data_IF_598175924010
#
_entry.id   IF_598175924010
#
_cell.length_a   1.000
_cell.length_b   1.000
_cell.length_c   1.000
_cell.angle_alpha   90.00
_cell.angle_beta   90.00
_cell.angle_gamma   90.00
#
_symmetry.space_group_name_H-M   'P 1'
#
loop_
_entity.id
_entity.type
_entity.pdbx_description
1 polymer ?
#
# COMPACT_ATOMS: atom_id res chain seq x y z
N UNK A 1 -5.33 7.90 -25.93
CA UNK A 1 -4.64 6.32 -25.48
C UNK A 1 -5.79 6.48 -24.05
N UNK A 2 -5.49 5.07 -23.45
CA UNK A 2 -6.39 5.16 -22.49
C UNK A 2 -4.77 4.58 -21.25
N UNK A 3 -4.69 5.65 -20.51
CA UNK A 3 -3.48 5.07 -19.15
C UNK A 3 -4.46 4.06 -18.17
N UNK A 4 -3.60 3.46 -17.87
CA UNK A 4 -4.01 2.62 -16.68
C UNK A 4 -3.64 3.18 -15.24
N UNK A 5 -4.45 2.92 -14.26
CA UNK A 5 -4.03 3.20 -12.85
C UNK A 5 -3.74 2.15 -11.87
N UNK A 6 -2.38 2.12 -11.16
CA UNK A 6 -1.96 0.92 -10.25
C UNK A 6 -2.39 2.04 -9.07
N UNK A 7 -3.08 1.17 -7.72
CA UNK A 7 -3.10 1.84 -6.70
C UNK A 7 -2.37 1.37 -6.05
N UNK A 8 -1.13 1.90 -4.79
CA UNK A 8 -1.06 1.21 -3.72
C UNK A 8 -2.46 0.75 -2.74
N UNK A 9 -2.58 -0.08 -1.65
CA UNK A 9 -3.52 -0.20 -1.07
C UNK A 9 -3.39 0.33 0.29
N UNK A 10 -2.07 -0.31 1.26
CA UNK A 10 -1.72 0.22 2.98
C UNK A 10 -1.08 1.22 2.39
N UNK A 11 -1.50 2.33 3.20
CA UNK A 11 -1.53 3.89 3.52
C UNK A 11 -1.70 4.71 2.30
N UNK A 12 -2.55 3.84 1.17
CA UNK A 12 -2.91 5.17 0.02
C UNK A 12 -4.50 5.03 -0.20
N UNK A 13 -4.91 3.49 0.05
CA UNK A 13 -6.47 3.23 -0.19
C UNK A 13 -7.04 2.97 1.10
N UNK A 14 -6.15 2.51 2.45
CA UNK A 14 -6.59 1.85 3.68
C UNK A 14 -5.89 2.58 4.53
N UNK A 15 -6.23 2.62 5.61
CA UNK A 15 -5.28 3.27 6.45
C UNK A 15 -4.77 2.57 7.60
N UNK A 16 -3.48 1.70 7.75
CA UNK A 16 -2.43 1.08 8.90
C UNK A 16 -2.41 1.77 9.77
N UNK A 17 -2.40 3.31 10.05
CA UNK A 17 -2.46 3.74 11.87
C UNK A 17 -3.60 3.36 11.98
N UNK A 18 -4.68 2.88 11.91
CA UNK A 18 -6.05 2.54 12.50
C UNK A 18 -5.63 1.37 13.81
N UNK A 19 -4.47 0.38 13.45
CA UNK A 19 -4.08 -0.26 13.65
C UNK A 19 -4.03 0.30 15.55
N UNK A 20 -3.53 1.43 15.46
CA UNK A 20 -3.73 1.93 16.81
C UNK A 20 -4.70 1.75 18.01
N UNK A 21 -5.91 1.90 17.31
CA UNK A 21 -7.01 2.19 18.40
C UNK A 21 -7.47 0.25 18.74
N UNK A 22 -6.97 -0.77 18.35
CA UNK A 22 -7.11 -2.13 18.07
C UNK A 22 -5.85 -2.55 19.18
N UNK A 23 -4.79 -1.61 18.96
CA UNK A 23 -3.55 -2.12 20.10
C UNK A 23 -3.95 -1.23 21.91
N UNK A 24 -5.07 -0.44 21.86
CA UNK A 24 -5.27 -0.16 22.71
C UNK A 24 -5.34 -0.86 24.11
N UNK A 25 -5.96 -1.79 23.55
CA UNK A 25 -6.71 -2.98 25.11
C UNK A 25 -4.88 -3.64 25.78
N UNK A 26 -4.19 -3.62 24.61
CA UNK A 26 -3.06 -4.36 24.76
C UNK A 26 -1.89 -3.20 24.92
N UNK A 27 -1.35 -2.23 24.80
CA UNK A 27 -0.58 -1.25 24.88
C UNK A 27 -1.14 -0.28 25.59
N UNK A 28 -1.97 -0.37 26.08
CA UNK A 28 -2.25 1.44 26.76
C UNK A 28 -1.48 2.86 25.84
N UNK A 29 -0.98 3.72 26.67
CA UNK A 29 -0.34 4.05 26.14
C UNK A 29 0.41 4.57 25.20
N UNK A 30 1.32 3.26 25.11
CA UNK A 30 2.22 3.05 24.05
C UNK A 30 1.73 2.30 22.66
N UNK A 31 0.39 2.74 22.43
CA UNK A 31 -0.66 2.02 21.41
C UNK A 31 0.06 2.33 20.26
N UNK A 32 -0.06 4.12 20.13
CA UNK A 32 0.53 4.50 18.79
C UNK A 32 1.87 3.98 18.59
N UNK A 33 2.99 4.15 19.91
CA UNK A 33 4.31 4.06 19.34
C UNK A 33 4.12 2.40 18.73
N UNK A 34 3.84 1.44 19.11
CA UNK A 34 3.71 0.15 18.87
C UNK A 34 2.96 0.02 17.56
N UNK A 35 1.73 0.47 17.13
CA UNK A 35 1.48 0.94 15.71
C UNK A 35 2.40 1.62 14.89
N UNK A 36 3.02 2.32 15.19
CA UNK A 36 4.26 2.65 13.92
C UNK A 36 5.37 2.07 13.96
N UNK A 37 5.95 1.57 15.36
CA UNK A 37 6.88 0.63 15.12
C UNK A 37 6.58 -0.84 14.03
N UNK A 38 5.37 -0.91 14.62
CA UNK A 38 4.59 -2.12 13.81
C UNK A 38 4.51 -2.21 11.92
N UNK A 39 4.09 -0.98 12.15
CA UNK A 39 4.30 -0.46 10.38
C UNK A 39 5.60 -0.08 9.95
N UNK A 40 6.67 0.54 10.88
CA UNK A 40 7.84 0.56 10.04
C UNK A 40 8.50 -0.93 9.87
N UNK A 41 8.47 -1.60 10.78
CA UNK A 41 9.62 -2.93 10.60
C UNK A 41 8.63 -4.02 10.29
N UNK A 42 7.20 -3.78 9.33
CA UNK A 42 6.77 -4.55 8.53
C UNK A 42 7.62 -4.31 7.27
N UNK A 43 7.16 -2.90 6.72
CA UNK A 43 8.01 -2.95 5.75
C UNK A 43 9.37 -2.77 5.45
N UNK A 44 10.46 -2.49 6.68
CA UNK A 44 12.00 -2.81 6.77
C UNK A 44 12.34 -4.25 6.47
N UNK A 45 11.05 -5.45 6.96
CA UNK A 45 10.69 -6.79 6.81
C UNK A 45 11.35 -7.40 5.81
N UNK A 46 9.75 -6.48 4.71
CA UNK A 46 9.91 -7.00 3.45
C UNK A 46 11.03 -6.43 2.60
N UNK A 47 11.29 -5.39 2.83
CA UNK A 47 12.47 -5.29 2.01
C UNK A 47 13.30 -6.01 2.30
N UNK A 48 14.12 -5.67 3.58
CA UNK A 48 14.92 -6.65 3.58
C UNK A 48 14.97 -8.36 2.80
N UNK A 49 13.73 -8.45 3.05
CA UNK A 49 13.10 -10.17 2.61
C UNK A 49 13.19 -10.17 1.33
N UNK A 50 13.03 -9.25 0.65
CA UNK A 50 13.09 -8.97 -1.37
C UNK A 50 14.50 -9.11 -1.52
N UNK A 51 15.32 -8.28 -0.86
CA UNK A 51 16.63 -7.59 -1.32
C UNK A 51 17.63 -9.53 -1.17
N UNK A 52 17.23 -9.94 0.22
CA UNK A 52 17.55 -11.55 0.25
C UNK A 52 17.31 -12.14 -0.65
N UNK A 53 16.50 -12.03 -1.18
CA UNK A 53 15.78 -13.13 -1.93
C UNK A 53 15.25 -14.58 -1.04
N UNK A 54 14.96 -13.71 0.05
CA UNK A 54 13.97 -14.88 1.14
C UNK A 54 12.65 -14.48 1.23
N UNK A 55 11.85 -14.93 0.32
CA UNK A 55 10.60 -14.67 0.37
C UNK A 55 9.43 -15.11 1.33
N UNK A 56 8.73 -14.42 2.22
CA UNK A 56 7.90 -14.91 2.24
C UNK A 56 6.34 -13.98 2.71
N UNK A 57 5.26 -14.12 2.41
CA UNK A 57 4.04 -13.39 2.42
C UNK A 57 4.04 -12.48 3.16
N UNK A 58 3.66 -10.91 2.82
CA UNK A 58 3.42 -10.00 3.61
C UNK A 58 2.36 -10.09 4.73
N UNK A 59 1.93 -11.38 5.00
CA UNK A 59 1.01 -11.19 6.55
C UNK A 59 2.10 -12.10 7.45
N UNK A 60 2.92 -12.71 6.77
CA UNK A 60 4.28 -13.29 7.60
C UNK A 60 5.30 -11.96 8.19
N UNK A 61 5.14 -10.95 7.06
CA UNK A 61 6.26 -10.25 7.47
C UNK A 61 5.42 -8.91 8.55
N UNK A 62 4.07 -8.95 8.66
CA UNK A 62 3.53 -8.58 9.04
C UNK A 62 3.33 -8.83 10.39
N UNK A 63 3.53 -10.22 10.78
CA UNK A 63 2.99 -10.97 12.28
C UNK A 63 4.62 -10.84 12.82
N UNK A 64 5.80 -10.92 12.57
CA UNK A 64 6.69 -10.98 12.52
C UNK A 64 7.64 -9.02 13.13
N UNK A 65 6.89 -8.55 12.67
CA UNK A 65 6.93 -7.04 12.83
C UNK A 65 6.17 -6.68 14.10
N UNK A 66 4.82 -7.16 14.30
CA UNK A 66 3.79 -7.14 15.25
C UNK A 66 5.01 -7.06 16.24
N UNK A 67 5.52 -8.75 16.76
CA UNK A 67 5.78 -9.44 17.29
C UNK A 67 7.10 -8.44 18.05
N UNK A 68 7.71 -8.25 17.09
CA UNK A 68 9.22 -7.95 17.18
C UNK A 68 8.65 -5.93 18.52
N UNK A 69 7.75 -5.06 17.37
CA UNK A 69 7.48 -4.03 17.93
C UNK A 69 6.58 -4.81 18.92
N UNK A 70 6.54 -4.96 19.72
CA UNK A 70 5.71 -5.48 20.81
C UNK A 70 7.12 -6.02 22.16
N UNK A 71 8.19 -6.45 21.59
CA UNK A 71 9.14 -7.07 22.03
C UNK A 71 10.16 -5.60 22.61
N UNK A 72 10.16 -4.52 21.50
CA UNK A 72 10.71 -3.49 21.69
C UNK A 72 10.22 -2.79 23.16
N UNK A 73 8.85 -2.61 23.14
CA UNK A 73 8.32 -2.25 24.38
C UNK A 73 7.98 -3.11 25.72
N UNK A 74 8.40 -3.86 25.60
CA UNK A 74 8.81 -5.06 26.53
C UNK A 74 7.34 -5.60 26.51
N UNK A 75 6.65 -5.42 25.63
CA UNK A 75 5.08 -6.34 25.44
C UNK A 75 5.17 -7.48 25.43
N UNK A 76 3.96 -8.57 25.64
CA UNK A 76 3.74 -9.65 25.51
C UNK A 76 2.26 -9.66 24.65
N UNK A 77 2.23 -10.47 23.74
CA UNK A 77 0.61 -10.88 23.31
C UNK A 77 0.44 -12.55 23.16
N UNK A 78 -0.47 -12.91 23.54
CA UNK A 78 -1.29 -14.46 23.69
C UNK A 78 -1.47 -14.39 22.22
N UNK A 79 -0.66 -16.12 21.65
CA UNK A 79 -1.27 -16.16 19.95
C UNK A 79 -2.35 -16.18 19.60
N UNK A 80 -3.86 -16.14 20.65
CA UNK A 80 -4.91 -15.90 19.88
C UNK A 80 -5.46 -14.58 19.88
N UNK A 81 -4.74 -13.74 20.19
CA UNK A 81 -4.60 -12.07 20.75
C UNK A 81 -3.52 -11.36 19.01
N UNK A 82 -2.80 -12.09 19.16
CA UNK A 82 -1.56 -11.59 17.64
C UNK A 82 -2.58 -12.32 16.70
N UNK A 83 -3.19 -13.15 16.80
CA UNK A 83 -4.58 -13.99 15.61
C UNK A 83 -5.66 -12.68 15.32
N UNK A 84 -6.12 -12.18 16.74
CA UNK A 84 -6.77 -11.54 16.28
C UNK A 84 -6.81 -9.63 15.67
N UNK A 85 -5.41 -9.59 16.19
CA UNK A 85 -4.92 -8.35 15.63
C UNK A 85 -4.37 -8.61 14.24
N UNK A 86 -4.03 -9.85 13.84
CA UNK A 86 -3.84 -9.79 12.19
C UNK A 86 -4.90 -10.06 11.55
N UNK A 87 -6.29 -10.17 11.89
CA UNK A 87 -7.72 -10.43 10.92
C UNK A 87 -8.01 -8.66 11.22
N UNK A 88 -7.90 -8.51 12.43
CA UNK A 88 -8.34 -6.79 12.19
C UNK A 88 -7.25 -6.19 10.73
N UNK A 89 -6.13 -6.49 11.05
CA UNK A 89 -5.33 -5.70 9.87
C UNK A 89 -6.06 -6.22 8.06
N UNK A 90 -6.60 -7.12 8.53
CA UNK A 90 -7.42 -7.11 7.00
C UNK A 90 -8.80 -6.60 6.49
N UNK A 91 -9.07 -5.96 7.88
CA UNK A 91 -10.54 -4.98 7.46
C UNK A 91 -10.11 -3.69 8.16
N UNK A 92 -9.04 -3.44 7.91
CA UNK A 92 -8.86 -1.79 7.98
C UNK A 92 -9.42 -0.86 7.74
N UNK A 93 -10.57 0.50 7.84
CA UNK A 93 -10.84 1.15 7.01
C UNK A 93 -10.42 1.58 6.08
N UNK A 94 -10.64 1.81 4.94
CA UNK A 94 -10.44 2.46 3.94
C UNK A 94 -10.43 4.05 4.02
N UNK A 95 -9.80 5.19 3.42
CA UNK A 95 -9.83 6.52 3.52
C UNK A 95 -10.98 6.78 2.97
N UNK A 96 -11.75 8.22 3.68
CA UNK A 96 -12.79 8.36 3.05
C UNK A 96 -12.87 8.93 2.00
N UNK A 97 -11.81 9.32 1.13
CA UNK A 97 -11.82 9.65 -0.21
C UNK A 97 -11.56 8.62 -1.06
N UNK A 98 -11.23 7.34 -0.61
CA UNK A 98 -10.76 6.16 -1.69
C UNK A 98 -12.05 5.60 -2.30
N UNK A 99 -13.20 5.28 -1.87
CA UNK A 99 -13.75 4.75 -2.87
C UNK A 99 -14.79 5.84 -3.36
N UNK A 100 -15.40 7.13 -3.26
CA UNK A 100 -15.32 8.77 -4.30
C UNK A 100 -15.01 8.25 -5.56
N UNK A 101 -13.46 8.26 -5.22
CA UNK A 101 -12.38 8.75 -6.31
C UNK A 101 -12.62 7.24 -7.34
N UNK A 102 -12.60 6.20 -6.40
CA UNK A 102 -12.61 5.03 -7.24
C UNK A 102 -13.89 4.70 -8.28
N UNK A 103 -14.92 5.08 -7.66
CA UNK A 103 -16.14 5.05 -8.55
C UNK A 103 -16.23 6.14 -9.39
N UNK A 104 -15.85 7.17 -9.46
CA UNK A 104 -15.53 8.18 -10.55
C UNK A 104 -14.64 7.61 -11.78
N UNK A 105 -13.08 7.11 -11.29
CA UNK A 105 -12.15 6.83 -12.23
C UNK A 105 -12.42 5.51 -12.71
N UNK A 106 -13.29 4.77 -12.11
CA UNK A 106 -13.42 2.90 -12.62
C UNK A 106 -14.06 3.38 -13.76
N UNK A 107 -14.92 4.44 -14.08
CA UNK A 107 -15.92 4.63 -15.44
C UNK A 107 -14.83 5.19 -16.52
N UNK A 108 -13.85 5.37 -15.95
CA UNK A 108 -12.92 6.39 -16.90
C UNK A 108 -11.59 5.59 -17.43
N UNK A 109 -11.21 5.19 -16.56
CA UNK A 109 -9.68 4.50 -16.35
C UNK A 109 -9.90 2.73 -15.86
N UNK A 110 -8.92 1.78 -17.03
CA UNK A 110 -8.77 0.39 -16.27
C UNK A 110 -7.96 1.00 -14.92
N UNK A 111 -8.22 0.70 -13.66
CA UNK A 111 -8.32 0.47 -12.11
C UNK A 111 -7.52 -0.39 -11.86
N UNK A 112 -6.57 -0.75 -11.29
CA UNK A 112 -6.21 -1.87 -10.34
C UNK A 112 -4.93 -1.66 -8.96
N UNK A 113 -5.72 -2.55 -8.36
CA UNK A 113 -4.71 -2.43 -6.83
C UNK A 113 -3.49 -3.62 -6.68
N UNK A 114 -2.78 -2.47 -6.19
CA UNK A 114 -1.05 -3.13 -6.98
C UNK A 114 -0.60 -2.71 -5.32
N UNK A 115 -0.20 -3.68 -4.87
CA UNK A 115 0.25 -4.31 -3.41
C UNK A 115 0.91 -5.19 -3.11
N UNK A 116 1.75 -4.99 -1.86
CA UNK A 116 2.49 -6.30 -1.27
C UNK A 116 1.55 -7.21 -0.49
N UNK A 117 0.55 -6.64 -0.40
CA UNK A 117 -0.20 -7.93 0.01
C UNK A 117 -0.65 -9.82 -1.04
N UNK A 118 -1.02 -10.19 -0.34
CA UNK A 118 -1.17 -11.54 -1.18
C UNK A 118 -2.84 -11.27 -1.78
N UNK A 119 -2.95 -12.39 -2.36
CA UNK A 119 -4.50 -12.30 -2.90
C UNK A 119 -5.62 -12.27 -1.83
N UNK A 120 -5.42 -13.46 -1.04
CA UNK A 120 -6.80 -13.18 -0.27
C UNK A 120 -6.78 -11.99 0.46
N UNK A 121 -5.52 -11.54 0.99
CA UNK A 121 -5.31 -10.48 1.94
C UNK A 121 -5.99 -9.34 0.49
N UNK A 122 -5.68 -8.91 -0.29
CA UNK A 122 -6.70 -8.08 -0.58
C UNK A 122 -7.92 -7.89 -1.13
N UNK A 123 -8.59 -9.21 -1.28
CA UNK A 123 -9.65 -9.55 -1.81
C UNK A 123 -10.47 -8.86 -0.48
N UNK A 124 -9.72 -9.19 0.53
CA UNK A 124 -10.65 -9.13 1.93
C UNK A 124 -10.58 -7.73 2.31
N UNK A 125 -9.61 -7.13 1.91
CA UNK A 125 -9.45 -5.62 2.73
C UNK A 125 -10.13 -4.69 1.64
N UNK A 126 -10.19 -5.25 0.67
CA UNK A 126 -10.71 -4.18 -0.49
C UNK A 126 -12.41 -4.90 -0.26
N UNK A 127 -12.92 -6.09 -0.58
CA UNK A 127 -14.53 -6.42 -0.45
C UNK A 127 -15.04 -5.80 1.66
N UNK A 128 -13.96 -5.73 2.05
CA UNK A 128 -14.34 -5.13 3.72
C UNK A 128 -14.99 -3.53 3.30
N UNK A 129 -14.46 -2.66 2.76
CA UNK A 129 -14.64 -1.58 2.36
C UNK A 129 -15.06 -1.18 1.06
N UNK A 130 -16.10 -2.02 0.29
CA UNK A 130 -16.56 -1.92 -0.81
C UNK A 130 -15.94 -1.22 -1.64
N UNK A 131 -14.31 -1.61 -1.99
CA UNK A 131 -13.48 -0.83 -3.20
C UNK A 131 -13.51 -2.08 -4.17
N UNK A 132 -13.60 -3.14 -4.13
CA UNK A 132 -13.23 -4.08 -4.76
C UNK A 132 -14.10 -4.19 -6.13
N UNK A 133 -15.14 -3.91 -6.11
CA UNK A 133 -16.11 -3.47 -7.64
C UNK A 133 -15.64 -2.47 -8.36
N UNK A 134 -14.92 -1.39 -8.03
CA UNK A 134 -14.50 -0.41 -8.71
C UNK A 134 -13.14 -0.77 -9.52
N UNK A 135 -12.30 -1.89 -9.61
CA UNK A 135 -11.31 -2.82 -9.51
C UNK A 135 -11.52 -3.12 -10.88
N UNK A 136 -10.65 -2.63 -12.15
CA UNK A 136 -10.52 -3.79 -13.10
C UNK A 136 -10.00 -5.29 -12.79
N UNK A 137 -8.67 -4.87 -12.12
CA UNK A 137 -8.36 -6.35 -11.07
C UNK A 137 -7.01 -6.16 -10.47
N UNK A 138 -6.92 -7.16 -9.31
CA UNK A 138 -5.84 -6.73 -8.66
C UNK A 138 -4.25 -7.58 -8.82
N UNK A 139 -3.39 -7.02 -8.70
CA UNK A 139 -1.83 -7.32 -8.88
C UNK A 139 -1.27 -7.66 -7.41
N UNK A 140 -0.90 -8.72 -7.36
CA UNK A 140 -0.08 -8.79 -5.69
C UNK A 140 0.98 -8.89 -6.47
N UNK A 141 2.33 -8.57 -5.84
CA UNK A 141 4.09 -8.72 -5.77
C UNK A 141 3.79 -10.08 -5.54
N UNK A 142 3.04 -11.14 -4.63
CA UNK A 142 3.24 -12.57 -5.08
C UNK A 142 3.34 -13.28 -5.98
N UNK A 143 2.74 -12.92 -6.59
CA UNK A 143 3.28 -13.78 -8.45
C UNK A 143 4.71 -13.59 -8.52
N UNK A 144 5.60 -12.74 -7.74
CA UNK A 144 7.18 -12.67 -8.11
C UNK A 144 8.32 -12.80 -7.26
N UNK A 145 7.26 -12.93 -5.82
CA UNK A 145 8.01 -13.46 -4.43
C UNK A 145 9.25 -12.66 -4.02
N UNK A 146 9.10 -11.31 -4.18
CA UNK A 146 9.58 -9.96 -4.46
C UNK A 146 8.77 -9.02 -3.50
N UNK A 147 9.35 -8.13 -3.44
CA UNK A 147 8.68 -6.65 -2.69
C UNK A 147 8.95 -5.63 -3.57
N UNK A 148 7.78 -4.36 -3.57
CA UNK A 148 8.33 -3.29 -4.02
C UNK A 148 9.16 -2.67 -2.97
N UNK A 149 10.13 -2.13 -3.05
CA UNK A 149 10.41 -1.29 -4.39
C UNK A 149 11.12 -2.06 -5.94
N UNK A 150 11.27 -3.09 -5.99
CA UNK A 150 12.36 -3.97 -6.79
C UNK A 150 11.56 -3.94 -8.11
N UNK A 151 12.77 -3.24 -8.97
CA UNK A 151 11.64 -2.99 -9.98
C UNK A 151 11.05 -4.13 -10.96
N UNK A 152 11.74 -5.24 -10.73
CA UNK A 152 10.89 -6.36 -10.92
C UNK A 152 9.12 -6.43 -11.07
N UNK A 153 8.92 -5.65 -9.86
CA UNK A 153 7.43 -5.69 -9.30
C UNK A 153 6.66 -4.72 -9.85
N UNK A 154 7.37 -3.59 -10.48
CA UNK A 154 6.86 -2.50 -11.95
C UNK A 154 6.39 -2.97 -12.63
N UNK A 155 7.79 -3.58 -13.39
CA UNK A 155 7.46 -4.47 -14.55
C UNK A 155 6.13 -6.02 -14.79
N UNK A 156 6.17 -5.81 -13.47
CA UNK A 156 5.43 -7.19 -13.34
C UNK A 156 3.65 -6.36 -13.43
N UNK A 157 3.70 -5.53 -12.83
CA UNK A 157 2.21 -4.55 -12.89
C UNK A 157 2.10 -4.44 -13.85
N UNK A 158 3.09 -3.69 -14.86
CA UNK A 158 2.90 -3.58 -16.47
C UNK A 158 2.19 -4.70 -17.30
N UNK A 159 2.83 -6.31 -16.80
CA UNK A 159 2.77 -7.01 -18.04
C UNK A 159 0.97 -7.24 -17.06
N UNK A 160 0.97 -7.30 -15.78
CA UNK A 160 -0.67 -7.86 -15.08
C UNK A 160 -1.83 -7.03 -15.58
N UNK A 161 -1.59 -6.11 -15.73
CA UNK A 161 -2.63 -4.63 -16.34
C UNK A 161 -2.52 -4.68 -17.56
N UNK A 162 -1.78 -5.15 -18.69
CA UNK A 162 -2.02 -5.13 -19.64
C UNK A 162 -1.65 -4.22 -20.62
N UNK A 163 -0.69 -3.25 -19.55
CA UNK A 163 -0.35 -1.73 -20.06
C UNK A 163 0.87 -1.57 -20.97
N UNK A 164 1.18 -2.97 -22.05
CA UNK A 164 2.38 -2.98 -22.90
C UNK A 164 2.95 -2.03 -23.84
N UNK A 165 1.40 -1.38 -24.52
CA UNK A 165 1.93 0.26 -24.72
C UNK A 165 1.01 1.20 -24.43
N UNK A 166 1.05 0.95 -23.50
CA UNK A 166 -0.17 2.50 -22.74
C UNK A 166 0.79 2.61 -21.67
N UNK A 167 0.15 3.82 -21.15
CA UNK A 167 1.03 4.71 -19.73
C UNK A 167 0.37 3.70 -19.12
N UNK A 168 0.92 3.52 -17.62
CA UNK A 168 0.66 2.61 -16.58
C UNK A 168 1.31 3.96 -15.34
N UNK A 169 0.42 4.35 -14.30
CA UNK A 169 0.45 5.35 -13.57
C UNK A 169 0.10 4.70 -12.38
N UNK A 170 0.86 4.65 -11.29
CA UNK A 170 1.56 4.00 -9.90
C UNK A 170 0.44 5.48 -8.93
N UNK A 171 -0.27 5.14 -8.42
CA UNK A 171 -1.15 6.15 -7.39
C UNK A 171 -0.45 6.03 -6.03
N UNK A 172 0.25 6.67 -4.99
CA UNK A 172 0.61 5.78 -3.85
C UNK A 172 0.68 7.37 -2.77
N UNK A 173 0.75 7.01 -1.44
CA UNK A 173 0.95 7.81 -0.26
C UNK A 173 2.92 7.52 -0.33
N UNK A 174 3.30 6.59 -0.63
CA UNK A 174 4.40 5.88 0.12
C UNK A 174 5.01 6.43 -1.12
N UNK A 175 6.05 7.56 -0.26
CA UNK A 175 7.52 8.28 -1.16
C UNK A 175 8.34 6.95 -1.87
N UNK A 176 8.71 6.28 -1.09
CA UNK A 176 9.32 4.69 -1.35
C UNK A 176 8.85 3.78 -2.37
N UNK A 177 7.40 4.02 -2.53
CA UNK A 177 7.04 3.37 -3.72
C UNK A 177 6.90 4.30 -4.74
N UNK A 178 6.63 5.58 -4.88
CA UNK A 178 6.52 6.34 -5.74
C UNK A 178 7.92 6.33 -6.36
N UNK A 179 9.17 6.48 -5.70
CA UNK A 179 10.52 6.42 -6.42
C UNK A 179 10.83 4.95 -6.99
N UNK A 180 9.98 3.89 -6.48
CA UNK A 180 10.41 2.59 -7.05
C UNK A 180 9.41 2.43 -8.54
N UNK A 181 8.69 3.26 -8.90
CA UNK A 181 8.07 3.41 -9.72
C UNK A 181 8.24 4.19 -10.76
N UNK A 182 8.77 5.41 -10.68
CA UNK A 182 9.83 6.33 -11.30
C UNK A 182 10.54 5.70 -11.70
N UNK A 183 11.59 4.98 -10.48
CA UNK A 183 12.79 4.26 -10.95
C UNK A 183 12.74 3.33 -11.86
N UNK A 184 11.89 2.86 -12.28
CA UNK A 184 11.44 1.81 -13.00
C UNK A 184 10.68 2.24 -14.35
N UNK A 185 10.30 3.78 -14.64
CA UNK A 185 9.45 4.25 -15.66
C UNK A 185 8.39 4.07 -16.13
N UNK A 186 7.69 4.51 -14.88
CA UNK A 186 6.46 4.48 -14.89
C UNK A 186 6.00 5.66 -14.67
N UNK A 187 4.15 6.41 -14.75
CA UNK A 187 3.79 7.86 -14.18
C UNK A 187 4.15 7.71 -12.53
N UNK A 188 4.32 8.31 -11.56
CA UNK A 188 3.85 8.15 -10.43
C UNK A 188 3.49 9.34 -9.73
N UNK A 189 2.14 9.04 -9.48
CA UNK A 189 1.32 10.21 -8.39
C UNK A 189 1.53 9.72 -7.01
N UNK A 190 1.97 10.90 -6.14
CA UNK A 190 2.42 10.95 -4.66
C UNK A 190 1.13 12.18 -4.04
N UNK A 191 0.35 10.82 -3.55
CA UNK A 191 -0.31 11.23 -2.02
C UNK A 191 -0.44 11.94 -1.07
N UNK A 192 0.52 12.89 -0.64
CA UNK A 192 0.95 13.58 0.59
C UNK A 192 -0.51 13.76 1.70
N UNK A 193 -0.50 12.54 2.54
CA UNK A 193 -1.76 12.27 3.03
C UNK A 193 -1.68 13.34 4.38
N UNK A 194 -0.44 13.95 4.64
CA UNK A 194 -0.16 14.09 5.61
C UNK A 194 0.73 15.74 5.04
N UNK A 195 0.45 16.83 5.18
CA UNK A 195 1.55 17.84 4.77
C UNK A 195 2.52 18.13 5.70
N UNK A 196 2.75 17.38 6.72
CA UNK A 196 4.42 17.75 7.58
C UNK A 196 5.41 16.69 7.04
N UNK A 197 4.83 15.83 6.44
CA UNK A 197 5.45 14.69 5.85
C UNK A 197 6.37 15.06 3.92
N UNK A 198 7.40 15.38 4.34
CA UNK A 198 8.16 15.68 3.22
C UNK A 198 8.26 14.79 2.03
N UNK A 199 8.39 14.85 1.02
CA UNK A 199 8.80 13.60 -0.08
C UNK A 199 10.35 13.58 -0.25
N UNK A 200 10.69 11.85 -0.34
CA UNK A 200 11.75 11.82 0.03
C UNK A 200 12.27 11.92 -1.20
N UNK A 201 13.02 12.77 -1.81
CA UNK A 201 13.28 13.47 -2.66
C UNK A 201 14.44 12.90 -3.40
N UNK A 202 14.85 11.55 -3.87
CA UNK A 202 15.88 11.11 -4.72
C UNK A 202 16.76 11.55 -6.02
N UNK A 203 16.22 12.53 -6.37
CA UNK A 203 16.31 12.94 -7.62
C UNK A 203 15.20 12.15 -8.44
N UNK A 204 14.03 11.36 -8.05
CA UNK A 204 13.54 10.82 -8.99
C UNK A 204 12.09 11.28 -8.22
N UNK A 205 11.40 12.12 -8.37
CA UNK A 205 10.21 13.09 -8.62
C UNK A 205 8.64 12.95 -8.65
N UNK A 206 7.87 13.11 -8.23
CA UNK A 206 6.66 12.36 -8.49
C UNK A 206 6.59 12.95 -9.50
N UNK A 207 5.13 12.36 -10.69
CA UNK A 207 4.92 13.28 -11.92
C UNK A 207 3.56 14.03 -11.28
N UNK A 208 2.81 14.13 -10.29
CA UNK A 208 2.42 14.87 -9.55
C UNK A 208 2.32 14.52 -8.38
N UNK A 209 1.81 15.75 -7.10
CA UNK A 209 1.36 16.06 -5.71
C UNK A 209 0.10 16.04 -5.78
N UNK A 210 -0.65 15.48 -5.09
CA UNK A 210 -2.47 15.61 -4.41
C UNK A 210 -2.23 15.59 -3.34
N UNK A 211 -3.33 16.08 -2.31
CA UNK A 211 -2.72 15.91 -0.88
C UNK A 211 -4.37 15.16 -0.33
N UNK A 212 -5.20 14.54 -1.75
CA UNK A 212 -6.02 13.71 -1.23
C UNK A 212 -6.46 12.99 -2.66
N UNK A 213 -7.07 12.10 -2.28
CA UNK A 213 -7.50 11.19 -3.64
C UNK A 213 -8.39 12.46 -4.64
N UNK A 214 -9.02 12.76 -3.86
CA UNK A 214 -9.72 13.90 -5.13
C UNK A 214 -9.06 14.70 -5.67
N UNK A 215 -8.55 15.16 -6.05
CA UNK A 215 -7.25 15.78 -6.53
C UNK A 215 -6.74 14.45 -8.13
N UNK A 216 -7.15 13.14 -7.63
CA UNK A 216 -6.30 12.55 -8.89
C UNK A 216 -6.57 12.75 -10.41
N UNK A 217 -7.89 13.31 -10.68
CA UNK A 217 -8.57 13.41 -11.90
C UNK A 217 -7.80 14.53 -12.26
N UNK A 218 -7.87 15.99 -11.53
CA UNK A 218 -7.01 16.68 -12.31
C UNK A 218 -5.48 16.80 -12.84
N UNK A 219 -4.89 16.11 -11.75
CA UNK A 219 -3.31 15.41 -11.83
C UNK A 219 -3.40 14.89 -13.11
N UNK A 220 -4.09 13.62 -13.48
CA UNK A 220 -4.36 12.81 -14.70
C UNK A 220 -4.49 13.50 -15.53
N UNK A 221 -4.71 15.21 -15.83
CA UNK A 221 -4.82 15.73 -17.62
C UNK A 221 -3.86 16.39 -17.70
N UNK A 222 -3.49 16.34 -16.43
CA UNK A 222 -1.55 17.29 -16.33
C UNK A 222 -0.87 16.42 -17.13
N UNK A 223 -0.59 14.88 -16.59
CA UNK A 223 0.00 14.21 -17.42
C UNK A 223 0.28 13.27 -18.26
N UNK A 224 -1.22 13.49 -18.55
CA UNK A 224 -1.28 12.81 -19.99
C UNK A 224 -1.10 13.30 -21.46
#
# INVERSE_FOLDING_TARGET
MSMHLAFDVYGTLVDPQGMSDHLKADCGEQAATVSRLWREKQLEFSFRRGLMRLYADFGVCTREALRHAMALQGLTLSTAREDDLMQAYLTLPAFPDAKPMLAELGEVYPCYAFSNGSYPALEKVLGHNGLRDYLTGLVSVDDIKSFKPDPAVYAHARRATGAYDQPLCLVSSNAWDVIGARSAGLSAIWVQRDPAVPFEDWGLTPSAVIHSLQGLREALDDIA
#
